data_IF_626041807621
#
_entry.id   IF_626041807621
#
_cell.length_a   1.000
_cell.length_b   1.000
_cell.length_c   1.000
_cell.angle_alpha   90.00
_cell.angle_beta   90.00
_cell.angle_gamma   90.00
#
_symmetry.space_group_name_H-M   'P 1'
#
loop_
_entity.id
_entity.type
_entity.pdbx_description
1 polymer ?
#
# COMPACT_ATOMS: atom_id res chain seq x y z
N UNK A 1 -21.43 14.33 -97.46
CA UNK A 1 -22.59 15.50 -97.47
C UNK A 1 -23.38 15.77 -95.71
N UNK A 2 -23.42 17.17 -95.56
CA UNK A 2 -23.97 17.21 -94.30
C UNK A 2 -23.78 17.09 -92.86
N UNK A 3 -23.48 17.38 -92.17
CA UNK A 3 -23.74 18.98 -91.55
C UNK A 3 -24.36 18.74 -89.89
N UNK A 4 -23.47 19.54 -89.09
CA UNK A 4 -23.65 20.35 -87.68
C UNK A 4 -24.59 19.21 -87.36
N UNK A 5 -24.88 19.08 -85.55
CA UNK A 5 -25.18 20.24 -84.60
C UNK A 5 -24.31 19.37 -83.08
N UNK A 6 -24.26 19.91 -82.41
CA UNK A 6 -24.32 21.24 -81.15
C UNK A 6 -23.45 20.75 -79.98
N UNK A 7 -22.98 21.58 -79.14
CA UNK A 7 -22.42 21.69 -78.72
C UNK A 7 -23.02 21.29 -77.12
N UNK A 8 -22.09 20.76 -76.44
CA UNK A 8 -22.03 21.34 -74.55
C UNK A 8 -20.69 21.10 -74.02
N UNK A 9 -19.97 22.35 -73.25
CA UNK A 9 -18.51 21.91 -72.72
C UNK A 9 -19.03 21.76 -71.07
N UNK A 10 -18.35 20.92 -70.30
CA UNK A 10 -17.87 20.83 -68.84
C UNK A 10 -16.60 20.83 -68.80
N UNK A 11 -15.97 21.60 -68.19
CA UNK A 11 -14.46 21.63 -67.78
C UNK A 11 -13.87 20.76 -66.96
N UNK A 12 -13.25 19.99 -66.95
CA UNK A 12 -12.61 19.24 -65.50
C UNK A 12 -11.54 19.83 -65.40
N UNK A 13 -11.49 20.17 -64.36
CA UNK A 13 -10.57 20.53 -63.64
C UNK A 13 -9.46 19.62 -62.51
N UNK A 14 -8.43 19.31 -63.19
CA UNK A 14 -7.70 18.55 -62.32
C UNK A 14 -6.56 19.30 -61.02
N UNK A 15 -7.17 18.57 -60.43
CA UNK A 15 -6.35 19.04 -59.06
C UNK A 15 -5.32 17.80 -58.07
N UNK A 16 -4.23 18.35 -57.97
CA UNK A 16 -3.57 17.08 -57.37
C UNK A 16 -3.42 16.95 -56.21
N UNK A 17 -3.58 15.57 -55.89
CA UNK A 17 -3.25 15.42 -54.26
C UNK A 17 -1.89 15.02 -53.97
N UNK A 18 -1.20 15.92 -52.78
CA UNK A 18 -0.08 15.80 -52.57
C UNK A 18 -0.62 15.04 -51.31
N UNK A 19 0.06 13.08 -51.45
CA UNK A 19 -0.02 13.07 -49.70
C UNK A 19 1.07 13.22 -48.91
N UNK A 20 0.25 13.53 -47.43
CA UNK A 20 0.94 14.47 -46.68
C UNK A 20 1.74 12.84 -46.01
N UNK A 21 2.99 12.91 -45.39
CA UNK A 21 3.68 11.75 -44.80
C UNK A 21 2.94 12.39 -43.17
N UNK A 22 2.79 11.29 -42.47
CA UNK A 22 2.65 11.79 -41.26
C UNK A 22 3.73 11.90 -40.49
N UNK A 23 3.40 13.09 -39.57
CA UNK A 23 4.69 13.49 -38.97
C UNK A 23 4.09 12.21 -37.74
N UNK A 24 5.59 11.90 -37.49
CA UNK A 24 5.93 10.75 -36.23
C UNK A 24 5.73 11.46 -34.70
N UNK A 25 4.50 10.96 -34.07
CA UNK A 25 4.18 11.57 -33.24
C UNK A 25 4.78 11.54 -32.05
N UNK A 26 5.95 12.74 -31.76
CA UNK A 26 6.58 12.47 -30.33
C UNK A 26 6.38 12.01 -29.52
N UNK A 27 7.06 11.10 -28.71
CA UNK A 27 6.51 10.21 -27.86
C UNK A 27 6.88 11.40 -26.36
N UNK A 28 5.19 11.36 -25.84
CA UNK A 28 5.05 12.66 -24.85
C UNK A 28 6.53 12.54 -23.61
N UNK A 29 6.99 13.88 -23.06
CA UNK A 29 8.06 13.64 -22.45
C UNK A 29 7.66 13.25 -21.04
N UNK A 30 8.79 12.65 -20.21
CA UNK A 30 8.65 11.85 -19.06
C UNK A 30 7.29 13.12 -18.11
N UNK A 31 7.37 14.00 -17.88
CA UNK A 31 6.36 14.98 -17.31
C UNK A 31 5.21 15.15 -17.44
N UNK A 32 4.79 14.76 -18.83
CA UNK A 32 3.19 14.75 -19.13
C UNK A 32 2.77 13.15 -19.02
N UNK A 33 3.40 12.24 -18.72
CA UNK A 33 2.77 11.31 -18.10
C UNK A 33 2.85 10.46 -16.85
N UNK A 34 3.48 11.63 -16.22
CA UNK A 34 3.13 11.66 -14.68
C UNK A 34 2.08 12.54 -13.80
N UNK A 35 2.03 13.51 -14.95
CA UNK A 35 1.09 14.62 -14.87
C UNK A 35 -0.74 14.13 -15.18
N UNK A 36 -0.37 12.70 -16.04
CA UNK A 36 -1.43 12.19 -16.54
C UNK A 36 -2.13 11.17 -15.64
N UNK A 37 -1.44 10.90 -14.44
CA UNK A 37 -1.51 9.69 -13.39
C UNK A 37 -1.90 10.03 -12.20
N UNK A 38 -1.09 11.57 -11.73
CA UNK A 38 -1.65 12.24 -10.63
C UNK A 38 -2.31 13.01 -11.03
N UNK A 39 -3.45 13.37 -11.78
CA UNK A 39 -4.06 14.77 -12.31
C UNK A 39 -5.33 14.20 -11.76
N UNK A 40 -5.94 15.16 -10.70
CA UNK A 40 -7.03 15.23 -10.01
C UNK A 40 -7.94 14.90 -10.30
N UNK A 41 -8.52 14.32 -9.81
CA UNK A 41 -10.18 13.28 -10.57
C UNK A 41 -11.24 15.39 -10.39
N UNK A 42 -11.57 15.17 -11.35
CA UNK A 42 -12.67 16.54 -11.12
C UNK A 42 -13.56 16.12 -10.47
N UNK A 43 -14.29 17.07 -9.78
CA UNK A 43 -15.41 16.56 -8.79
C UNK A 43 -15.39 16.31 -7.12
N UNK A 44 -13.91 16.35 -6.86
CA UNK A 44 -13.84 16.79 -5.21
C UNK A 44 -13.19 17.29 -5.19
N UNK A 45 -13.89 18.87 -4.62
CA UNK A 45 -12.87 20.47 -4.70
C UNK A 45 -11.64 20.48 -3.72
N UNK A 46 -11.99 18.82 -2.73
CA UNK A 46 -10.76 18.84 -1.66
C UNK A 46 -10.00 17.89 -2.29
N UNK A 47 -8.92 18.27 -2.53
CA UNK A 47 -7.96 17.13 -3.10
C UNK A 47 -6.03 17.57 -3.00
N UNK A 48 -5.41 16.85 -2.87
CA UNK A 48 -3.85 17.69 -3.07
C UNK A 48 -3.82 17.62 -4.64
N UNK A 49 -3.07 18.73 -5.01
CA UNK A 49 -2.42 19.11 -6.28
C UNK A 49 -1.61 18.33 -6.13
N UNK A 50 -0.39 17.89 -7.62
CA UNK A 50 0.13 17.48 -7.77
C UNK A 50 1.24 17.92 -6.80
N UNK A 51 1.62 19.43 -7.13
CA UNK A 51 2.56 20.24 -6.81
C UNK A 51 2.82 19.65 -5.10
N UNK A 52 1.68 19.28 -4.47
CA UNK A 52 1.90 18.93 -2.86
C UNK A 52 2.06 17.06 -2.62
N UNK A 53 2.21 16.97 -3.56
CA UNK A 53 2.09 15.19 -3.96
C UNK A 53 3.03 15.13 -4.16
N UNK A 54 4.21 16.17 -4.92
CA UNK A 54 5.60 16.16 -5.14
C UNK A 54 6.51 16.29 -3.66
N UNK A 55 5.94 17.41 -3.14
CA UNK A 55 6.51 17.67 -1.33
C UNK A 55 6.43 16.18 -0.80
N UNK A 56 5.41 15.96 -0.85
CA UNK A 56 4.87 14.76 0.13
C UNK A 56 5.97 13.92 -0.08
N UNK A 57 6.24 13.45 -1.48
CA UNK A 57 7.45 12.65 -1.50
C UNK A 57 8.87 13.01 -1.68
N UNK A 58 8.90 14.08 -1.45
CA UNK A 58 10.15 14.75 -1.49
C UNK A 58 10.54 14.44 0.29
N UNK A 59 9.50 15.03 0.97
CA UNK A 59 9.79 15.24 2.70
C UNK A 59 10.08 13.34 2.97
N UNK A 60 9.26 12.31 2.31
CA UNK A 60 9.37 11.04 2.47
C UNK A 60 10.80 10.64 2.37
N UNK A 61 11.08 10.62 1.13
CA UNK A 61 12.31 10.68 0.37
C UNK A 61 13.53 10.79 1.06
N UNK A 62 13.38 12.51 1.99
CA UNK A 62 14.71 12.62 3.07
C UNK A 62 14.79 12.25 4.18
N UNK A 63 13.79 11.65 5.15
CA UNK A 63 13.27 11.73 6.32
C UNK A 63 13.31 10.24 6.30
N UNK A 64 13.07 8.78 5.67
CA UNK A 64 12.83 7.74 5.99
C UNK A 64 14.28 6.88 6.21
N UNK A 65 14.28 6.69 7.00
CA UNK A 65 16.01 5.60 7.42
C UNK A 65 15.32 4.37 8.29
N UNK A 66 14.54 4.13 8.77
CA UNK A 66 14.42 3.50 9.44
C UNK A 66 14.07 1.66 8.19
N UNK A 67 13.87 0.54 8.37
CA UNK A 67 13.56 -0.41 7.60
C UNK A 67 12.11 -0.34 7.01
N UNK A 68 11.11 -0.53 7.81
CA UNK A 68 10.10 0.18 7.23
C UNK A 68 9.60 0.96 7.14
N UNK A 69 9.94 1.88 7.38
CA UNK A 69 9.56 3.86 6.80
C UNK A 69 10.29 3.16 5.39
N UNK A 70 10.92 2.83 4.46
CA UNK A 70 11.70 2.18 3.74
C UNK A 70 10.98 1.77 2.89
N UNK A 71 10.36 0.43 3.48
CA UNK A 71 9.78 -0.16 2.56
C UNK A 71 8.11 -0.01 2.79
N UNK A 72 8.09 0.76 3.17
CA UNK A 72 6.42 1.28 3.09
C UNK A 72 6.58 2.47 1.99
N UNK A 73 7.82 3.31 1.63
CA UNK A 73 7.69 4.15 1.03
C UNK A 73 7.66 3.33 0.01
N UNK A 74 8.69 2.27 -0.44
CA UNK A 74 8.19 1.76 -1.86
C UNK A 74 6.99 1.25 -2.14
N UNK A 75 6.71 0.67 -1.08
CA UNK A 75 5.02 0.43 -1.30
C UNK A 75 4.17 1.69 -1.83
N UNK A 76 4.21 2.78 -1.23
CA UNK A 76 3.72 4.01 -1.59
C UNK A 76 4.05 4.56 -3.06
N UNK A 77 5.07 4.34 -3.14
CA UNK A 77 5.53 4.50 -4.80
C UNK A 77 4.84 3.83 -5.64
N UNK A 78 5.24 2.42 -5.83
CA UNK A 78 4.29 1.19 -6.40
C UNK A 78 2.98 1.33 -6.41
N UNK A 79 2.29 1.68 -5.32
CA UNK A 79 0.84 2.24 -5.35
C UNK A 79 0.69 3.56 -6.49
N UNK A 80 1.47 4.95 -5.91
CA UNK A 80 1.05 6.06 -6.49
C UNK A 80 1.63 5.89 -8.19
N UNK A 81 2.59 5.90 -8.65
CA UNK A 81 3.73 6.00 -9.76
C UNK A 81 3.50 4.74 -10.62
N UNK A 82 3.30 3.77 -9.99
CA UNK A 82 3.66 2.48 -10.66
C UNK A 82 2.37 1.29 -10.04
N UNK A 83 1.02 1.44 -10.50
CA UNK A 83 0.10 0.61 -9.44
C UNK A 83 0.17 -1.07 -10.41
N UNK A 84 0.44 -0.79 -12.08
CA UNK A 84 0.28 -2.03 -12.63
C UNK A 84 0.87 -3.15 -12.59
N UNK A 85 2.14 -3.09 -10.96
CA UNK A 85 3.08 -3.73 -11.20
C UNK A 85 2.96 -4.16 -9.81
N UNK A 86 1.46 -3.59 -9.02
CA UNK A 86 1.44 -3.95 -7.44
C UNK A 86 0.53 -4.46 -7.62
N UNK A 87 -0.03 -5.26 -6.56
CA UNK A 87 -1.10 -6.08 -5.83
C UNK A 87 -2.32 -5.93 -5.98
N UNK A 88 -2.78 -4.19 -5.96
CA UNK A 88 -4.16 -3.90 -5.83
C UNK A 88 -4.68 -3.36 -7.72
N UNK A 89 -3.87 -3.58 -8.31
CA UNK A 89 -4.29 -3.19 -10.08
C UNK A 89 -5.13 -4.36 -10.26
N UNK A 90 -6.06 -3.63 -10.83
CA UNK A 90 -6.74 -4.61 -12.08
C UNK A 90 -6.22 -5.28 -12.92
N UNK A 91 -6.30 -6.84 -13.00
CA UNK A 91 -4.77 -7.38 -13.90
C UNK A 91 -3.84 -7.43 -13.68
N UNK A 92 -3.88 -7.17 -12.66
CA UNK A 92 -2.53 -7.37 -12.22
C UNK A 92 -1.65 -9.06 -12.15
N UNK A 93 -0.43 -9.11 -12.55
CA UNK A 93 -0.22 -10.64 -11.93
C UNK A 93 0.94 -10.10 -11.18
N UNK A 94 1.40 -11.50 -10.72
CA UNK A 94 2.11 -11.60 -9.60
C UNK A 94 3.38 -13.28 -9.71
N UNK A 95 4.32 -13.00 -10.49
CA UNK A 95 5.20 -11.74 -10.04
C UNK A 95 4.74 -11.05 -11.37
N UNK A 96 5.22 -9.22 -11.81
CA UNK A 96 4.78 -8.83 -12.77
C UNK A 96 5.91 -9.41 -13.69
N UNK A 97 5.15 -9.30 -15.07
CA UNK A 97 5.88 -10.07 -16.31
C UNK A 97 7.44 -8.78 -16.56
N UNK A 98 8.54 -9.68 -16.70
CA UNK A 98 9.95 -9.12 -17.12
C UNK A 98 9.73 -7.65 -18.39
N UNK A 99 10.39 -6.78 -17.80
CA UNK A 99 10.08 -5.64 -18.81
C UNK A 99 10.97 -5.40 -19.58
N UNK A 100 10.54 -5.75 -20.83
CA UNK A 100 11.49 -5.57 -22.16
C UNK A 100 12.46 -5.00 -22.86
N UNK A 101 11.75 -3.23 -22.65
CA UNK A 101 12.39 -2.21 -23.12
C UNK A 101 12.96 -1.21 -22.49
N UNK A 102 14.03 -0.29 -22.09
CA UNK A 102 14.71 0.36 -21.67
C UNK A 102 14.12 1.21 -20.67
N UNK A 103 13.25 1.93 -22.05
CA UNK A 103 12.32 2.95 -21.15
C UNK A 103 11.54 2.64 -20.43
N UNK A 104 10.68 1.34 -20.18
CA UNK A 104 9.89 0.67 -19.35
C UNK A 104 10.49 1.05 -18.06
N UNK A 105 11.95 -0.09 -17.96
CA UNK A 105 12.60 -0.07 -17.00
C UNK A 105 12.78 1.54 -16.35
N UNK A 106 13.16 2.00 -17.00
CA UNK A 106 13.46 3.96 -16.59
C UNK A 106 12.23 3.91 -16.06
N UNK A 107 11.50 3.78 -16.22
CA UNK A 107 10.23 4.08 -15.43
C UNK A 107 9.31 4.32 -14.41
N UNK A 108 9.90 2.70 -14.21
CA UNK A 108 9.93 2.33 -12.89
C UNK A 108 11.08 1.96 -11.49
N UNK A 109 12.38 2.43 -12.37
CA UNK A 109 13.52 2.94 -11.64
C UNK A 109 13.24 3.54 -10.22
N UNK A 110 12.76 4.60 -10.21
CA UNK A 110 12.76 5.13 -8.94
C UNK A 110 11.96 4.83 -7.83
N UNK A 111 11.07 3.82 -8.14
CA UNK A 111 10.53 2.50 -7.41
C UNK A 111 11.24 1.66 -6.55
N UNK A 112 12.19 2.00 -6.92
CA UNK A 112 13.60 0.76 -6.74
C UNK A 112 14.85 1.14 -6.19
N UNK A 113 14.72 2.33 -6.26
CA UNK A 113 16.09 3.24 -5.56
C UNK A 113 16.67 3.30 -4.51
N UNK A 114 15.41 2.53 -3.04
CA UNK A 114 16.02 2.35 -1.86
C UNK A 114 15.91 0.55 -1.50
N UNK A 115 15.75 -0.08 -2.72
CA UNK A 115 15.97 -1.37 -2.70
C UNK A 115 17.47 -1.44 -3.30
N UNK A 116 18.20 -0.78 -4.54
CA UNK A 116 18.89 -0.96 -5.07
C UNK A 116 20.39 -0.60 -3.41
N UNK A 117 19.96 1.00 -2.67
CA UNK A 117 20.41 0.88 -1.63
C UNK A 117 20.21 0.11 -0.84
N UNK A 118 19.85 -0.47 -0.53
CA UNK A 118 19.29 -1.51 1.05
C UNK A 118 20.75 -2.65 0.35
N UNK A 119 20.25 -3.27 -1.33
CA UNK A 119 21.04 -4.30 -1.73
C UNK A 119 23.06 -3.89 -1.34
N UNK A 120 22.98 -2.55 -1.67
CA UNK A 120 24.41 -2.10 -1.67
C UNK A 120 24.96 -1.88 -0.62
N UNK A 121 23.99 -1.85 0.39
CA UNK A 121 24.73 -0.70 1.92
C UNK A 121 24.47 -2.42 3.07
N UNK A 122 24.08 -3.47 2.63
CA UNK A 122 23.94 -4.33 3.47
C UNK A 122 24.98 -5.03 4.14
N UNK A 123 24.89 -5.01 5.35
CA UNK A 123 26.32 -5.55 5.78
C UNK A 123 26.40 -6.91 5.97
N UNK A 124 27.31 -7.63 5.26
CA UNK A 124 27.94 -8.95 5.19
C UNK A 124 27.33 -9.78 6.22
N UNK A 125 27.48 -10.74 5.79
CA UNK A 125 26.55 -11.68 6.92
C UNK A 125 25.50 -12.23 7.64
N UNK A 126 24.43 -11.13 7.34
CA UNK A 126 23.22 -11.22 7.48
C UNK A 126 22.48 -11.68 6.85
N UNK A 127 21.21 -12.55 7.49
CA UNK A 127 20.66 -13.04 6.37
C UNK A 127 19.33 -12.22 6.00
N UNK A 128 19.07 -10.88 6.54
CA UNK A 128 17.75 -9.91 6.45
C UNK A 128 18.27 -9.07 5.27
N UNK A 129 17.14 -8.06 4.90
CA UNK A 129 17.22 -6.89 4.15
C UNK A 129 18.20 -6.11 4.98
N UNK A 130 18.15 -5.63 6.74
CA UNK A 130 18.49 -4.56 7.35
C UNK A 130 18.98 -5.28 8.58
N UNK A 131 19.96 -4.80 8.92
CA UNK A 131 20.03 -5.02 10.33
C UNK A 131 18.89 -4.32 11.39
N UNK A 132 18.39 -5.10 12.32
CA UNK A 132 17.15 -4.75 13.00
C UNK A 132 17.12 -5.22 14.46
N UNK A 133 15.97 -4.12 15.23
CA UNK A 133 15.64 -5.36 16.31
C UNK A 133 14.48 -5.58 16.54
N UNK A 134 13.79 -5.11 15.93
CA UNK A 134 12.47 -6.02 15.28
C UNK A 134 12.72 -6.94 14.20
N UNK A 135 12.10 -8.16 14.09
CA UNK A 135 11.94 -9.36 13.39
C UNK A 135 11.26 -8.66 11.66
N UNK A 136 10.05 -8.29 12.05
CA UNK A 136 9.06 -7.97 11.03
C UNK A 136 9.74 -7.05 10.14
N UNK A 137 10.00 -5.63 10.43
CA UNK A 137 10.54 -3.95 9.90
C UNK A 137 11.35 -4.54 8.89
N UNK A 138 12.21 -5.53 8.69
CA UNK A 138 13.25 -5.69 7.53
C UNK A 138 12.31 -6.09 6.30
N UNK A 139 11.53 -7.40 6.35
CA UNK A 139 10.54 -7.71 5.75
C UNK A 139 9.82 -7.01 4.68
N UNK A 140 9.43 -6.13 5.60
CA UNK A 140 8.64 -4.30 4.64
C UNK A 140 9.05 -4.04 3.25
N UNK A 141 10.42 -4.15 2.75
CA UNK A 141 11.07 -4.15 1.47
C UNK A 141 10.88 -5.22 0.40
N UNK A 142 10.44 -6.70 1.21
CA UNK A 142 10.55 -7.58 0.48
C UNK A 142 9.62 -7.88 -0.80
N UNK A 143 8.49 -7.05 -0.59
CA UNK A 143 7.55 -7.42 -2.02
C UNK A 143 8.16 -6.68 -3.42
N UNK A 144 8.78 -4.84 -3.12
CA UNK A 144 9.67 -4.44 -3.80
C UNK A 144 10.65 -5.15 -4.17
N UNK A 145 11.66 -5.88 -3.17
CA UNK A 145 12.32 -6.48 -3.88
C UNK A 145 12.32 -7.62 -5.15
N UNK A 146 11.10 -8.53 -4.24
CA UNK A 146 10.67 -9.12 -5.59
C UNK A 146 10.21 -9.01 -6.88
N UNK A 147 9.55 -8.16 -6.76
CA UNK A 147 9.00 -7.18 -8.11
C UNK A 147 10.10 -6.57 -8.71
N UNK A 148 11.33 -5.63 -8.23
CA UNK A 148 12.52 -5.75 -9.07
C UNK A 148 13.16 -6.79 -9.84
N UNK A 149 13.15 -8.08 -9.07
CA UNK A 149 13.84 -9.29 -9.50
C UNK A 149 12.73 -9.42 -10.54
N UNK A 150 11.71 -9.77 -10.53
CA UNK A 150 11.02 -10.04 -11.33
C UNK A 150 10.95 -9.35 -12.88
N UNK A 151 10.60 -7.92 -12.54
CA UNK A 151 10.74 -6.86 -13.45
C UNK A 151 11.88 -6.29 -14.51
N UNK A 152 13.31 -6.54 -13.47
CA UNK A 152 14.06 -6.40 -14.26
C UNK A 152 15.71 -7.36 -14.71
N UNK A 153 15.16 -8.40 -13.71
CA UNK A 153 15.90 -9.85 -14.68
C UNK A 153 15.15 -10.69 -15.34
N UNK A 154 15.95 -11.63 -16.39
CA UNK A 154 15.04 -13.01 -16.61
C UNK A 154 15.00 -14.06 -15.77
N UNK A 155 14.15 -14.58 -15.81
CA UNK A 155 13.40 -15.80 -14.86
C UNK A 155 14.43 -17.04 -15.01
N UNK A 156 15.38 -17.10 -15.33
CA UNK A 156 16.50 -18.12 -15.43
C UNK A 156 17.72 -17.34 -14.59
N UNK A 157 17.71 -16.12 -14.30
CA UNK A 157 18.87 -15.91 -13.56
C UNK A 157 18.80 -15.53 -12.15
N UNK A 158 19.66 -16.31 -11.27
CA UNK A 158 20.20 -16.18 -10.12
C UNK A 158 20.54 -14.69 -10.03
N UNK A 159 19.91 -13.92 -9.01
CA UNK A 159 20.04 -12.63 -8.82
C UNK A 159 20.38 -12.30 -7.39
N UNK A 160 21.73 -11.61 -6.79
CA UNK A 160 22.00 -11.32 -5.46
C UNK A 160 20.17 -10.98 -4.80
N UNK A 161 19.80 -10.65 -5.64
CA UNK A 161 17.73 -10.19 -5.06
C UNK A 161 16.98 -11.34 -4.34
N UNK A 162 17.26 -11.93 -5.49
CA UNK A 162 16.92 -13.77 -5.12
C UNK A 162 17.14 -14.19 -3.77
N UNK A 163 18.33 -13.90 -3.73
CA UNK A 163 19.36 -14.74 -2.72
C UNK A 163 19.05 -13.83 -0.98
N UNK A 164 18.99 -12.49 -1.47
CA UNK A 164 18.77 -11.77 -0.38
C UNK A 164 17.18 -11.89 0.60
N UNK A 165 16.36 -12.37 -0.74
CA UNK A 165 14.90 -12.31 -0.86
C UNK A 165 14.75 -13.48 -0.23
N UNK A 166 15.21 -14.99 0.20
CA UNK A 166 15.29 -15.99 0.57
C UNK A 166 16.45 -16.35 1.75
N UNK A 167 16.91 -15.43 1.85
CA UNK A 167 17.12 -15.20 3.34
C UNK A 167 16.56 -14.61 4.42
N UNK A 168 16.10 -13.75 3.67
CA UNK A 168 14.81 -12.97 4.61
C UNK A 168 13.97 -14.09 5.25
N UNK A 169 13.56 -14.84 4.24
CA UNK A 169 12.16 -15.67 4.34
C UNK A 169 12.85 -16.06 5.19
N UNK A 170 14.02 -17.57 5.14
CA UNK A 170 14.72 -18.19 5.63
C UNK A 170 15.54 -17.94 7.62
N UNK A 171 15.39 -16.47 7.56
CA UNK A 171 15.74 -15.68 9.04
C UNK A 171 13.94 -15.75 9.80
N UNK A 172 13.35 -15.60 8.98
CA UNK A 172 11.21 -15.24 9.59
C UNK A 172 11.22 -16.43 9.92
N UNK A 173 11.54 -17.58 9.07
CA UNK A 173 10.99 -19.03 9.14
C UNK A 173 11.48 -19.56 10.85
N UNK A 174 12.66 -19.02 10.93
CA UNK A 174 13.66 -19.44 12.17
C UNK A 174 13.56 -18.85 13.69
N UNK A 175 12.71 -17.58 13.54
CA UNK A 175 12.13 -17.12 14.46
C UNK A 175 11.56 -17.54 15.30
N UNK A 176 11.56 -17.87 17.09
CA UNK A 176 10.63 -18.35 17.63
C UNK A 176 9.11 -17.69 17.61
N UNK A 177 8.71 -18.94 17.95
CA UNK A 177 6.77 -18.79 18.19
C UNK A 177 6.48 -18.69 19.23
N UNK A 178 5.19 -18.17 19.19
CA UNK A 178 4.27 -18.72 20.56
C UNK A 178 3.27 -19.89 20.49
N UNK A 179 3.59 -20.28 21.78
CA UNK A 179 3.64 -22.01 21.47
C UNK A 179 1.94 -22.31 21.31
N UNK A 180 1.08 -21.20 21.53
CA UNK A 180 -0.18 -21.63 20.96
C UNK A 180 -0.51 -21.24 20.20
N UNK A 181 -0.21 -20.09 19.24
CA UNK A 181 -0.82 -19.89 18.19
C UNK A 181 0.13 -20.20 16.90
N UNK A 182 1.32 -20.31 17.05
CA UNK A 182 2.18 -20.22 16.28
C UNK A 182 3.23 -18.95 15.51
N UNK A 183 1.99 -17.61 16.53
CA UNK A 183 2.87 -16.51 15.77
C UNK A 183 4.04 -16.59 15.95
N UNK A 184 4.77 -15.80 14.93
CA UNK A 184 6.20 -15.67 14.99
C UNK A 184 6.74 -14.12 15.89
N UNK A 185 7.35 -14.31 16.82
CA UNK A 185 7.91 -13.25 17.81
C UNK A 185 8.48 -11.59 16.84
N UNK A 186 7.54 -10.76 17.39
CA UNK A 186 8.41 -9.25 16.86
C UNK A 186 9.60 -8.81 17.23
N UNK A 187 10.28 -9.81 17.98
CA UNK A 187 11.52 -9.88 18.86
C UNK A 187 12.06 -10.96 18.76
N UNK A 188 13.56 -11.01 18.92
CA UNK A 188 14.66 -12.45 19.31
C UNK A 188 14.99 -12.39 20.29
N UNK A 189 15.34 -12.86 20.45
CA UNK A 189 16.51 -13.93 22.01
C UNK A 189 17.41 -12.79 21.90
N UNK A 190 17.95 -12.32 22.74
CA UNK A 190 17.57 -12.70 24.56
C UNK A 190 15.95 -11.72 24.82
N UNK A 191 16.13 -11.05 23.54
CA UNK A 191 14.55 -10.30 24.40
C UNK A 191 13.45 -11.25 24.43
N UNK A 192 12.48 -10.74 25.45
CA UNK A 192 11.09 -11.54 25.34
C UNK A 192 10.45 -11.36 24.18
N UNK A 193 9.29 -13.14 24.07
CA UNK A 193 8.62 -12.89 22.90
C UNK A 193 7.99 -11.77 22.49
N UNK A 194 7.52 -11.02 22.01
CA UNK A 194 6.38 -9.95 21.46
C UNK A 194 5.81 -10.10 20.16
N UNK A 195 4.48 -9.27 20.39
CA UNK A 195 3.45 -9.35 19.25
C UNK A 195 2.64 -7.88 19.13
N UNK A 196 3.20 -7.65 18.16
CA UNK A 196 2.86 -5.67 17.48
C UNK A 196 2.09 -5.75 16.29
N UNK A 197 0.92 -5.22 16.55
CA UNK A 197 0.23 -5.41 15.16
C UNK A 197 0.47 -4.82 13.57
N UNK A 198 1.98 -3.86 14.33
CA UNK A 198 2.44 -3.27 12.86
C UNK A 198 3.36 -4.75 11.81
N UNK A 199 3.70 -6.08 12.60
CA UNK A 199 3.87 -7.07 12.06
C UNK A 199 3.59 -7.60 11.06
N UNK A 200 1.98 -7.30 10.96
CA UNK A 200 1.21 -7.64 9.73
C UNK A 200 1.16 -6.91 8.88
N UNK A 201 1.63 -5.91 8.62
CA UNK A 201 2.02 -5.34 7.45
C UNK A 201 3.31 -5.30 6.89
N UNK A 202 4.28 -5.92 7.66
CA UNK A 202 5.93 -6.16 7.38
C UNK A 202 5.63 -7.47 6.58
N UNK A 203 5.89 -8.71 7.57
CA UNK A 203 6.33 -10.10 7.12
C UNK A 203 5.27 -11.08 6.27
N UNK A 204 4.25 -10.87 6.81
CA UNK A 204 2.77 -11.65 6.55
C UNK A 204 3.08 -11.66 4.79
N UNK A 205 2.76 -10.17 4.73
CA UNK A 205 2.59 -9.99 2.97
C UNK A 205 3.64 -10.02 2.19
N UNK A 206 4.84 -10.23 2.98
CA UNK A 206 6.21 -10.34 1.66
C UNK A 206 6.22 -12.24 1.98
N UNK A 207 6.00 -12.81 2.97
CA UNK A 207 5.74 -14.38 2.66
C UNK A 207 5.11 -14.89 1.59
N UNK A 208 3.80 -13.78 1.79
CA UNK A 208 2.75 -14.69 0.86
C UNK A 208 2.81 -14.19 -0.48
N UNK A 209 3.66 -12.82 -0.74
CA UNK A 209 4.16 -12.51 -1.94
C UNK A 209 5.28 -13.66 -2.81
N UNK A 210 6.22 -14.10 -1.89
CA UNK A 210 7.33 -15.22 -1.98
C UNK A 210 6.36 -16.79 -2.41
N UNK A 211 5.63 -16.96 -1.74
CA UNK A 211 4.90 -18.26 -1.99
C UNK A 211 4.10 -18.23 -3.12
N UNK A 212 3.35 -16.71 -3.94
CA UNK A 212 2.77 -16.42 -4.87
C UNK A 212 3.64 -17.00 -6.14
N UNK A 213 5.09 -16.16 -6.07
CA UNK A 213 6.08 -16.26 -7.13
C UNK A 213 6.74 -17.85 -7.26
N UNK A 214 6.36 -18.42 -5.91
CA UNK A 214 7.07 -20.02 -5.78
C UNK A 214 6.48 -20.75 -6.19
N UNK A 215 4.85 -20.40 -6.34
CA UNK A 215 3.76 -21.14 -6.58
C UNK A 215 3.63 -22.25 -5.05
N UNK A 216 4.27 -21.64 -4.21
CA UNK A 216 4.24 -22.59 -2.63
C UNK A 216 2.31 -21.90 -1.63
N UNK A 217 2.05 -23.46 -2.02
CA UNK A 217 0.46 -23.06 -1.05
C UNK A 217 1.13 -23.06 0.74
N UNK A 218 1.83 -23.65 0.97
CA UNK A 218 2.28 -23.92 2.45
C UNK A 218 2.79 -22.15 3.05
N UNK A 219 3.60 -21.82 2.27
CA UNK A 219 3.99 -20.21 2.69
C UNK A 219 2.84 -19.18 2.54
N UNK A 220 1.55 -19.75 1.46
CA UNK A 220 0.34 -18.68 1.39
C UNK A 220 -0.01 -19.01 2.95
N UNK A 221 -0.68 -20.35 3.35
CA UNK A 221 -1.17 -20.55 4.75
C UNK A 221 -0.72 -19.86 5.58
N UNK A 222 0.46 -20.10 5.84
CA UNK A 222 1.29 -20.32 6.77
C UNK A 222 1.26 -18.54 6.87
N UNK A 223 1.01 -17.20 5.75
CA UNK A 223 1.01 -16.15 5.56
C UNK A 223 -0.06 -15.92 6.32
N UNK A 224 -1.26 -16.39 6.06
CA UNK A 224 -2.59 -16.63 6.44
C UNK A 224 -2.87 -16.82 8.32
N UNK A 225 -2.03 -17.92 8.40
CA UNK A 225 -2.06 -18.24 9.81
C UNK A 225 -1.21 -16.91 11.01
N UNK A 226 -0.21 -16.60 10.23
CA UNK A 226 0.47 -15.78 11.05
C UNK A 226 -0.56 -14.28 10.97
N UNK A 227 -1.45 -13.83 10.09
CA UNK A 227 -2.61 -13.13 10.29
C UNK A 227 -3.25 -13.64 11.52
N UNK A 228 -3.86 -14.48 11.15
CA UNK A 228 -4.58 -15.09 12.15
C UNK A 228 -4.62 -15.10 13.78
N UNK A 229 -3.05 -15.37 13.58
CA UNK A 229 -2.29 -15.30 15.13
C UNK A 229 -2.14 -13.86 15.72
N UNK A 230 -1.69 -13.21 15.09
CA UNK A 230 -1.83 -12.40 15.00
C UNK A 230 -2.92 -11.39 15.95
N UNK A 231 -4.71 -11.58 14.62
CA UNK A 231 -5.43 -11.45 15.26
C UNK A 231 -6.10 -11.94 16.84
N UNK A 232 -5.80 -13.24 16.72
CA UNK A 232 -6.16 -13.68 18.10
C UNK A 232 -5.71 -13.43 19.10
N UNK A 233 -4.01 -12.89 19.34
CA UNK A 233 -3.47 -12.62 20.29
C UNK A 233 -3.81 -11.03 20.70
N UNK A 234 -3.97 -9.70 19.98
CA UNK A 234 -4.30 -8.70 19.55
C UNK A 234 -5.65 -7.92 20.07
N UNK A 235 -6.62 -8.77 19.19
CA UNK A 235 -8.36 -8.32 19.32
C UNK A 235 -8.66 -8.42 20.46
N UNK A 236 -9.25 -6.80 21.41
CA UNK A 236 -9.80 -6.61 22.02
C UNK A 236 -10.99 -7.17 21.73
N UNK A 237 -11.53 -8.33 22.43
CA UNK A 237 -13.57 -8.80 21.65
C UNK A 237 -14.16 -7.36 22.32
N UNK A 238 -13.92 -7.22 23.41
CA UNK A 238 -14.91 -5.93 24.10
C UNK A 238 -15.13 -4.73 23.87
N UNK A 239 -13.84 -4.65 22.79
CA UNK A 239 -13.99 -3.04 21.84
C UNK A 239 -13.98 -3.77 20.47
N UNK A 240 -13.56 -4.62 20.12
CA UNK A 240 -12.97 -4.99 18.46
C UNK A 240 -12.78 -4.11 17.76
N UNK A 241 -11.39 -3.76 19.10
CA UNK A 241 -10.36 -3.32 17.78
C UNK A 241 -9.11 -4.16 18.46
N UNK A 242 -7.88 -4.15 18.27
CA UNK A 242 -6.89 -4.71 17.97
C UNK A 242 -5.62 -3.48 19.35
N UNK A 243 -4.69 -4.27 20.17
CA UNK A 243 -4.14 -3.90 20.82
C UNK A 243 -2.79 -3.59 20.28
N UNK A 244 -1.78 -2.53 20.42
CA UNK A 244 -0.87 -2.45 19.73
C UNK A 244 0.34 -3.64 19.95
N UNK A 245 0.58 -3.65 21.34
CA UNK A 245 1.93 -4.70 21.47
C UNK A 245 1.60 -5.34 22.92
N UNK A 246 1.34 -6.66 23.01
CA UNK A 246 1.00 -8.06 23.86
C UNK A 246 2.35 -8.47 23.91
N UNK A 247 2.59 -9.44 25.05
CA UNK A 247 3.19 -10.54 25.78
C UNK A 247 4.67 -9.69 25.44
N UNK A 248 5.50 -10.17 26.26
CA UNK A 248 6.93 -9.65 26.93
C UNK A 248 6.61 -9.22 28.45
N UNK A 249 7.58 -7.90 28.67
CA UNK A 249 7.18 -6.70 29.92
C UNK A 249 8.10 -7.54 30.84
N UNK A 250 8.24 -7.20 32.11
CA UNK A 250 9.45 -6.83 32.66
C UNK A 250 10.70 -5.96 32.79
N UNK A 251 11.39 -6.12 33.87
CA UNK A 251 12.26 -5.10 34.53
C UNK A 251 13.27 -5.46 33.26
N UNK A 252 13.63 -4.44 32.23
CA UNK A 252 14.73 -4.18 31.05
C UNK A 252 14.23 -5.14 29.85
N UNK A 253 12.58 -5.08 29.69
CA UNK A 253 12.18 -5.72 28.00
C UNK A 253 11.47 -4.46 27.44
N UNK A 254 11.03 -4.94 26.20
CA UNK A 254 10.58 -3.73 25.53
C UNK A 254 9.25 -4.02 26.27
N UNK A 255 8.89 -2.45 26.28
CA UNK A 255 7.14 -2.05 26.87
C UNK A 255 6.45 -2.71 26.26
N UNK A 256 4.85 -2.90 26.33
CA UNK A 256 3.68 -3.25 26.04
C UNK A 256 3.02 -2.09 25.87
N UNK A 257 1.89 -1.94 25.42
CA UNK A 257 1.15 -1.86 24.98
C UNK A 257 -0.36 -1.90 24.12
N UNK A 258 -1.00 -2.31 25.93
CA UNK A 258 -2.91 -2.31 25.28
C UNK A 258 -3.62 -1.42 24.81
N UNK A 259 -3.20 -0.51 24.71
CA UNK A 259 -3.98 0.87 23.71
C UNK A 259 -4.37 0.11 22.40
N UNK A 260 -5.40 0.99 21.38
CA UNK A 260 -5.56 0.50 20.36
C UNK A 260 -5.71 1.61 19.67
N UNK A 261 -4.07 1.24 19.40
CA UNK A 261 -3.24 2.41 18.75
C UNK A 261 -3.84 2.41 17.47
N UNK A 262 -4.28 3.47 16.81
CA UNK A 262 -4.72 3.93 15.56
C UNK A 262 -4.01 3.53 13.74
N UNK A 263 -2.94 3.69 14.12
CA UNK A 263 -1.85 3.38 13.34
C UNK A 263 -1.37 2.03 13.05
N UNK A 264 -1.65 1.00 14.37
CA UNK A 264 -0.92 0.10 14.46
C UNK A 264 -2.23 -1.29 13.91
N UNK A 265 -3.55 -0.73 14.42
CA UNK A 265 -4.73 -1.06 13.46
C UNK A 265 -5.05 -0.96 12.19
N UNK A 266 -4.12 0.39 11.57
CA UNK A 266 -4.71 -0.16 9.89
C UNK A 266 -3.46 -0.44 9.14
N UNK A 267 -2.13 -0.49 10.27
CA UNK A 267 -1.14 -1.70 9.42
C UNK A 267 -2.01 -3.39 9.54
N UNK A 268 -2.19 -3.08 10.47
CA UNK A 268 -2.91 -4.51 10.29
C UNK A 268 -4.03 -4.81 9.59
N UNK A 269 -5.01 -4.16 9.52
CA UNK A 269 -6.06 -3.73 8.01
C UNK A 269 -4.78 -3.86 6.55
N UNK A 270 -4.06 -3.12 6.79
CA UNK A 270 -2.94 -2.89 5.27
C UNK A 270 -2.15 -4.58 5.09
N UNK A 271 -1.84 -4.99 5.88
CA UNK A 271 -1.12 -6.10 6.33
C UNK A 271 -2.33 -7.70 5.36
N UNK A 272 -3.06 -7.78 6.32
CA UNK A 272 -4.10 -8.65 6.07
C UNK A 272 -4.81 -8.35 4.24
N UNK A 273 -4.81 -7.30 3.74
CA UNK A 273 -5.36 -6.60 2.27
C UNK A 273 -4.13 -7.36 1.55
N UNK A 274 -2.88 -7.57 2.30
CA UNK A 274 -2.00 -7.59 0.83
C UNK A 274 -1.97 -8.87 0.97
N UNK A 275 -2.22 -10.11 2.36
CA UNK A 275 -2.38 -11.65 2.03
C UNK A 275 -3.47 -11.98 1.17
N UNK A 276 -4.46 -11.01 1.44
CA UNK A 276 -5.48 -11.70 0.53
C UNK A 276 -5.46 -11.78 -1.15
N UNK A 277 -4.85 -10.42 -1.08
CA UNK A 277 -4.34 -10.10 -3.04
C UNK A 277 -3.52 -11.27 -3.21
N UNK A 278 -2.64 -11.27 -2.15
CA UNK A 278 -1.98 -12.65 -2.79
C UNK A 278 -2.20 -13.47 -2.93
N UNK A 279 -2.69 -14.02 -2.32
CA UNK A 279 -3.45 -15.43 -2.03
C UNK A 279 -4.44 -15.70 -3.62
N UNK A 280 -5.68 -14.05 -3.99
CA UNK A 280 -6.16 -14.33 -5.00
C UNK A 280 -5.78 -14.45 -5.97
N UNK A 281 -4.33 -13.80 -6.69
CA UNK A 281 -3.37 -13.72 -7.47
C UNK A 281 -2.36 -15.00 -7.89
N UNK A 282 -2.58 -15.99 -6.37
CA UNK A 282 -2.29 -17.10 -6.72
C UNK A 282 -2.85 -17.96 -7.91
N UNK A 283 -1.95 -19.56 -8.14
CA UNK A 283 -2.33 -20.77 -8.74
C UNK A 283 -3.86 -20.80 -7.27
N UNK A 284 -3.92 -20.54 -6.25
CA UNK A 284 -4.13 -21.20 -4.98
C UNK A 284 -5.56 -21.01 -4.64
N UNK A 285 -5.71 -19.68 -5.51
CA UNK A 285 -7.11 -18.77 -5.12
C UNK A 285 -8.02 -19.45 -4.81
N UNK A 286 -8.19 -21.00 -5.09
CA UNK A 286 -9.75 -20.94 -5.26
C UNK A 286 -9.86 -22.53 -3.95
N UNK A 287 -8.64 -22.93 -4.16
CA UNK A 287 -8.13 -24.21 -2.79
C UNK A 287 -8.50 -23.25 -1.39
N UNK A 288 -7.62 -21.57 -1.55
CA UNK A 288 -7.70 -21.11 -0.17
C UNK A 288 -8.57 -20.06 -0.45
N UNK A 289 -9.92 -20.18 -0.67
CA UNK A 289 -11.23 -19.62 -0.79
C UNK A 289 -11.78 -19.09 0.79
N UNK A 290 -11.91 -19.94 1.38
CA UNK A 290 -11.78 -19.55 3.06
C UNK A 290 -11.05 -18.88 3.90
N UNK A 291 -9.91 -18.97 3.57
CA UNK A 291 -9.08 -18.34 3.87
C UNK A 291 -9.05 -16.39 3.68
N UNK A 292 -9.24 -16.34 2.26
CA UNK A 292 -9.50 -15.11 1.88
C UNK A 292 -10.71 -14.82 2.34
N UNK A 293 -11.99 -15.55 2.23
CA UNK A 293 -13.44 -14.74 2.56
C UNK A 293 -13.27 -14.38 4.16
N UNK A 294 -12.18 -15.35 4.91
CA UNK A 294 -12.27 -14.79 6.43
C UNK A 294 -11.50 -13.67 6.38
N UNK A 295 -10.32 -13.50 5.89
CA UNK A 295 -9.79 -12.32 5.71
C UNK A 295 -10.59 -10.95 5.31
N UNK A 296 -11.68 -10.91 4.59
CA UNK A 296 -12.09 -9.96 4.15
C UNK A 296 -13.32 -9.48 5.18
N UNK A 297 -13.76 -10.41 6.20
CA UNK A 297 -14.08 -10.62 7.30
C UNK A 297 -13.71 -9.70 7.85
N UNK A 298 -12.89 -10.08 8.38
CA UNK A 298 -11.91 -9.52 9.29
C UNK A 298 -11.54 -7.81 9.35
N UNK A 299 -11.60 -7.84 8.10
CA UNK A 299 -11.55 -6.68 7.31
C UNK A 299 -12.24 -5.41 7.62
N UNK A 300 -13.62 -6.52 6.96
CA UNK A 300 -14.84 -5.59 6.92
C UNK A 300 -15.37 -4.76 9.16
N UNK A 301 -14.91 -6.27 9.56
CA UNK A 301 -15.59 -6.12 11.10
C UNK A 301 -14.43 -5.26 11.88
N UNK A 302 -13.00 -4.87 11.66
CA UNK A 302 -12.25 -4.06 11.80
C UNK A 302 -12.60 -2.75 11.23
N UNK A 303 -12.73 -2.22 10.08
CA UNK A 303 -13.25 -0.92 9.46
C UNK A 303 -14.67 -0.80 10.53
N UNK A 304 -15.82 -1.38 10.13
CA UNK A 304 -17.05 -0.80 10.80
C UNK A 304 -16.88 -0.79 12.02
N UNK A 305 -15.90 -0.83 13.10
CA UNK A 305 -15.36 -0.83 14.61
C UNK A 305 -14.57 0.52 14.51
N UNK A 306 -13.73 0.84 14.04
CA UNK A 306 -12.87 1.72 13.67
C UNK A 306 -13.24 2.86 13.09
N UNK A 307 -14.39 3.16 12.15
CA UNK A 307 -15.15 4.11 12.17
C UNK A 307 -16.14 4.36 12.37
N UNK A 308 -16.76 3.42 13.86
CA UNK A 308 -17.85 3.77 14.61
C UNK A 308 -17.18 5.38 15.44
N UNK A 309 -15.74 5.38 15.30
CA UNK A 309 -15.27 6.10 16.62
C UNK A 309 -14.69 7.00 15.35
N UNK A 310 -15.46 7.11 14.39
CA UNK A 310 -14.45 8.32 14.17
C UNK A 310 -15.26 9.99 14.63
N UNK A 311 -13.90 10.98 14.74
CA UNK A 311 -14.74 12.00 14.85
C UNK A 311 -15.01 12.94 14.20
N UNK A 312 -16.16 14.25 14.40
CA UNK A 312 -17.19 14.66 13.44
C UNK A 312 -16.35 15.49 12.36
N UNK A 313 -14.89 15.37 12.58
CA UNK A 313 -14.41 16.59 11.34
C UNK A 313 -13.42 15.59 10.19
N UNK A 314 -13.81 14.18 10.61
CA UNK A 314 -13.34 12.78 9.93
C UNK A 314 -12.22 12.40 10.21
N UNK A 315 -11.43 12.83 11.46
CA UNK A 315 -9.67 12.08 11.82
C UNK A 315 -10.50 10.74 13.06
N UNK A 316 -9.31 10.53 12.84
CA UNK A 316 -9.30 9.01 14.47
C UNK A 316 -8.25 9.37 15.10
N UNK A 317 -8.45 8.91 16.51
CA UNK A 317 -7.59 9.93 17.28
C UNK A 317 -6.50 9.18 17.51
N UNK A 318 -5.15 8.87 17.87
CA UNK A 318 -3.97 8.40 18.17
C UNK A 318 -4.34 6.84 18.61
N UNK A 319 -5.01 6.80 19.87
CA UNK A 319 -5.91 5.84 20.09
C UNK A 319 -7.11 5.64 20.22
N UNK A 320 -7.71 4.81 18.77
CA UNK A 320 -8.99 5.16 18.29
C UNK A 320 -10.42 5.41 19.09
N UNK A 321 -10.30 4.67 20.46
CA UNK A 321 -11.29 4.74 21.64
C UNK A 321 -10.76 5.37 22.47
N UNK A 322 -10.01 6.50 22.60
CA UNK A 322 -9.52 7.18 23.22
C UNK A 322 -10.66 8.75 23.97
N UNK A 323 -10.39 8.74 24.92
CA UNK A 323 -11.59 9.73 26.02
C UNK A 323 -11.12 11.62 25.33
N UNK A 324 -11.23 12.48 24.88
CA UNK A 324 -10.37 13.31 24.97
C UNK A 324 -10.66 14.36 25.88
N UNK A 325 -9.37 15.21 26.56
CA UNK A 325 -9.79 15.84 27.74
C UNK A 325 -9.01 14.88 28.94
N UNK A 326 -9.11 13.60 28.93
CA UNK A 326 -8.31 12.63 29.89
C UNK A 326 -6.73 11.87 29.88
N UNK A 327 -6.52 12.46 28.55
CA UNK A 327 -5.33 11.83 28.47
C UNK A 327 -4.78 12.52 27.53
N UNK A 328 -3.18 13.00 27.69
CA UNK A 328 -2.61 13.10 26.68
C UNK A 328 -2.10 13.09 25.51
N UNK A 329 -2.47 11.48 25.21
CA UNK A 329 -2.16 10.15 24.41
C UNK A 329 -3.10 10.81 23.19
N UNK A 330 -4.44 11.68 23.65
CA UNK A 330 -5.44 11.27 22.57
C UNK A 330 -5.45 12.69 22.00
N UNK A 331 -4.86 12.58 21.29
CA UNK A 331 -4.79 13.58 20.20
C UNK A 331 -5.35 13.01 18.15
N UNK A 332 -5.40 14.16 17.47
CA UNK A 332 -5.62 14.08 16.30
C UNK A 332 -4.86 13.02 15.11
N UNK A 333 -4.80 11.35 15.28
CA UNK A 333 -3.52 11.19 14.40
C UNK A 333 -3.49 11.29 12.62
N UNK A 334 -3.00 11.64 11.73
CA UNK A 334 -3.13 11.81 10.70
C UNK A 334 -2.33 10.66 10.29
N UNK A 335 -1.82 9.78 10.87
CA UNK A 335 -0.81 8.51 10.22
C UNK A 335 -2.32 7.55 10.24
N UNK A 336 -2.45 7.16 11.41
CA UNK A 336 -3.85 5.87 11.30
C UNK A 336 -4.84 6.60 10.87
N UNK A 337 -5.49 7.69 10.35
CA UNK A 337 -6.43 8.01 9.74
C UNK A 337 -6.35 8.05 8.09
N UNK A 338 -5.14 8.22 8.01
CA UNK A 338 -4.72 8.13 6.07
C UNK A 338 -4.65 6.23 6.19
N UNK A 339 -4.20 5.78 6.70
CA UNK A 339 -3.19 4.54 6.39
C UNK A 339 -4.72 3.78 6.23
N UNK A 340 -5.92 3.60 7.59
CA UNK A 340 -7.50 3.35 7.67
C UNK A 340 -8.54 3.70 6.45
N UNK A 341 -8.09 4.81 6.05
CA UNK A 341 -8.77 5.13 5.08
C UNK A 341 -8.50 4.81 3.69
N UNK A 342 -6.90 4.80 3.43
CA UNK A 342 -6.74 4.11 2.45
C UNK A 342 -6.61 2.47 2.21
N UNK A 343 -6.98 1.81 3.56
CA UNK A 343 -7.26 0.55 3.26
C UNK A 343 -8.82 0.19 3.15
N UNK A 344 -9.38 0.72 3.76
CA UNK A 344 -10.61 1.27 3.38
C UNK A 344 -11.30 1.26 1.58
N UNK A 345 -10.76 1.90 1.05
CA UNK A 345 -10.62 2.10 -0.12
C UNK A 345 -10.46 0.84 -1.14
N UNK A 346 -8.67 0.38 -0.68
CA UNK A 346 -8.71 -0.89 -1.08
C UNK A 346 -9.51 -2.32 -0.76
N UNK A 347 -9.75 -2.01 0.60
CA UNK A 347 -11.01 -3.04 0.63
C UNK A 347 -12.17 -3.08 -0.11
N UNK A 348 -13.00 -2.17 -0.34
CA UNK A 348 -13.57 -1.61 -1.52
C UNK A 348 -13.62 -2.43 -3.26
N UNK A 349 -12.57 -1.86 -3.55
CA UNK A 349 -11.92 -2.48 -4.66
C UNK A 349 -12.09 -3.78 -4.62
N UNK A 350 -11.04 -4.16 -3.33
CA UNK A 350 -11.31 -6.10 -3.55
C UNK A 350 -12.73 -6.75 -3.51
N UNK A 351 -13.52 -6.33 -2.92
CA UNK A 351 -15.17 -6.70 -2.46
C UNK A 351 -15.82 -6.28 -4.03
N UNK A 352 -15.45 -5.30 -4.82
CA UNK A 352 -16.12 -4.70 -6.14
C UNK A 352 -16.19 -6.13 -7.18
N UNK A 353 -14.60 -6.46 -7.09
CA UNK A 353 -13.70 -7.31 -8.32
C UNK A 353 -14.14 -8.62 -7.73
N UNK A 354 -14.11 -9.29 -6.34
CA UNK A 354 -15.48 -10.52 -6.50
C UNK A 354 -16.83 -10.87 -7.56
N UNK A 355 -16.82 -11.82 -8.21
CA UNK A 355 -17.49 -12.10 -8.88
C UNK A 355 -18.55 -12.60 -8.29
N UNK A 356 -18.98 -12.80 -6.88
CA UNK A 356 -19.53 -13.67 -6.07
C UNK A 356 -19.70 -12.69 -4.69
N UNK A 357 -19.19 -11.25 -5.05
CA UNK A 357 -19.24 -10.23 -3.80
C UNK A 357 -21.58 -10.31 -3.53
N UNK A 358 -21.76 -10.55 -2.45
CA UNK A 358 -23.01 -9.53 -2.27
C UNK A 358 -23.02 -8.32 -2.36
N UNK A 359 -21.96 -7.95 -2.50
CA UNK A 359 -21.64 -6.10 -2.61
C UNK A 359 -21.89 -5.93 -4.15
N UNK A 360 -22.93 -5.50 -4.96
CA UNK A 360 -23.05 -5.12 -6.23
C UNK A 360 -22.49 -3.54 -6.29
N UNK A 361 -21.85 -3.35 -7.29
CA UNK A 361 -21.50 -1.91 -7.56
C UNK A 361 -22.28 -0.44 -6.86
N UNK A 362 -23.57 -1.43 -6.71
CA UNK A 362 -24.84 -0.10 -6.19
C UNK A 362 -24.41 -0.25 -4.62
N UNK A 363 -24.37 -1.66 -4.02
CA UNK A 363 -23.81 -1.53 -2.51
C UNK A 363 -22.86 -0.90 -1.84
N UNK A 364 -21.58 -0.87 -2.70
CA UNK A 364 -20.43 -0.61 -2.69
C UNK A 364 -20.30 1.06 -2.21
N UNK A 365 -21.30 2.03 -3.32
CA UNK A 365 -21.46 3.27 -3.10
C UNK A 365 -22.60 3.44 -1.88
N UNK A 366 -23.34 2.42 -1.39
CA UNK A 366 -23.83 3.03 -0.17
C UNK A 366 -23.41 2.27 1.31
N UNK A 367 -22.32 1.89 0.96
CA UNK A 367 -21.44 0.83 2.35
C UNK A 367 -20.84 2.56 3.24
N UNK A 368 -21.32 2.50 4.31
CA UNK A 368 -20.95 3.71 5.22
C UNK A 368 -19.48 4.05 5.50
N UNK A 369 -18.68 3.01 5.15
CA UNK A 369 -17.37 3.16 5.90
C UNK A 369 -16.51 3.87 4.31
N UNK A 370 -16.60 3.63 3.00
CA UNK A 370 -16.38 4.35 1.62
C UNK A 370 -16.44 5.69 2.14
N UNK A 371 -18.02 6.37 3.05
CA UNK A 371 -18.01 7.44 3.21
C UNK A 371 -17.52 8.09 4.83
N UNK A 372 -16.85 7.25 5.25
CA UNK A 372 -16.21 7.80 6.99
C UNK A 372 -14.85 7.79 5.89
N UNK A 373 -14.62 6.88 5.07
CA UNK A 373 -12.80 7.07 4.86
C UNK A 373 -12.66 8.22 3.80
N UNK A 374 -13.76 8.81 3.06
CA UNK A 374 -14.33 9.77 1.96
C UNK A 374 -13.92 11.23 3.04
N UNK A 375 -14.13 11.24 4.20
CA UNK A 375 -14.69 12.32 4.86
C UNK A 375 -12.98 12.65 6.05
N UNK A 376 -12.01 11.36 6.39
CA UNK A 376 -10.94 11.14 6.09
C UNK A 376 -9.96 11.70 5.91
N UNK A 377 -10.50 11.33 4.14
CA UNK A 377 -9.46 11.85 3.34
C UNK A 377 -9.69 13.86 2.80
N UNK A 378 -10.55 13.77 2.96
CA UNK A 378 -10.95 15.39 3.14
C UNK A 378 -10.30 15.99 4.51
N UNK A 379 -10.65 15.43 5.93
CA UNK A 379 -9.61 15.75 6.62
C UNK A 379 -8.24 15.95 6.62
N UNK A 380 -7.06 14.78 5.98
CA UNK A 380 -5.91 14.96 5.46
C UNK A 380 -5.36 15.88 4.78
N UNK A 381 -6.26 15.94 3.22
CA UNK A 381 -5.90 17.14 2.36
C UNK A 381 -5.69 18.25 2.73
N UNK A 382 -6.49 18.60 4.53
CA UNK A 382 -6.80 20.27 4.93
C UNK A 382 -5.09 20.35 5.72
N UNK A 383 -4.88 19.14 6.05
CA UNK A 383 -3.47 19.30 7.22
C UNK A 383 -2.13 18.86 6.04
N UNK A 384 -2.11 18.30 5.59
CA UNK A 384 -1.34 18.48 4.59
C UNK A 384 -0.49 19.50 4.56
N UNK A 385 0.64 20.42 4.68
CA UNK A 385 1.34 21.70 4.33
C UNK A 385 0.99 21.52 3.06
N UNK A 386 0.93 22.60 2.02
CA UNK A 386 0.90 22.87 0.87
C UNK A 386 2.24 23.78 0.37
N UNK A 387 2.70 24.07 1.10
CA UNK A 387 4.26 24.64 0.62
C UNK A 387 5.32 23.91 1.13
N UNK A 388 5.59 22.84 2.22
CA UNK A 388 6.33 21.94 2.95
C UNK A 388 6.05 20.86 2.70
N UNK A 389 4.54 20.27 2.06
CA UNK A 389 4.34 18.90 2.15
C UNK A 389 4.32 18.33 3.22
N UNK A 390 4.19 18.76 4.61
CA UNK A 390 4.57 18.22 5.71
C UNK A 390 2.94 17.81 6.27
N UNK A 391 2.78 16.15 6.39
CA UNK A 391 1.41 15.85 7.25
C UNK A 391 1.56 16.60 9.00
N UNK A 392 0.17 16.81 9.21
CA UNK A 392 0.15 16.88 10.37
C UNK A 392 -1.41 17.01 10.96
N UNK A 393 -1.93 16.96 12.50
CA UNK A 393 -1.25 16.78 13.34
C UNK A 393 -0.37 15.13 13.08
N UNK A 394 -0.12 14.49 13.83
CA UNK A 394 0.68 13.26 13.84
C UNK A 394 1.33 12.76 14.94
N UNK A 395 0.95 11.46 14.85
CA UNK A 395 2.37 10.55 16.00
C UNK A 395 3.42 10.54 16.14
N UNK A 396 4.06 10.47 17.12
CA UNK A 396 5.73 10.81 16.93
C UNK A 396 6.12 9.03 16.75
N UNK A 397 6.48 8.02 15.41
CA UNK A 397 6.24 6.76 15.19
C UNK A 397 7.44 6.18 16.16
N UNK A 398 8.32 6.81 16.64
CA UNK A 398 9.34 6.56 17.96
C UNK A 398 8.60 6.89 19.66
N UNK A 399 7.44 7.67 19.61
CA UNK A 399 7.05 7.48 20.85
C UNK A 399 5.46 7.64 20.74
N UNK A 400 4.45 6.26 20.26
CA UNK A 400 3.48 6.68 19.96
C UNK A 400 2.27 6.88 20.95
N UNK A 401 2.91 7.59 22.33
CA UNK A 401 2.41 8.14 23.25
C UNK A 401 2.04 9.56 23.01
N UNK A 402 3.02 9.91 22.15
CA UNK A 402 3.53 11.82 21.78
C UNK A 402 3.02 12.29 20.44
N UNK A 403 2.35 13.13 20.27
CA UNK A 403 2.31 13.62 18.82
C UNK A 403 3.66 14.70 18.60
N UNK A 404 4.07 14.39 16.96
CA UNK A 404 5.00 15.45 17.00
C UNK A 404 4.70 17.09 17.01
N UNK A 405 5.86 17.58 17.31
CA UNK A 405 5.61 19.10 17.29
C UNK A 405 5.94 19.62 15.85
N UNK A 406 4.78 20.44 15.90
CA UNK A 406 4.40 21.61 14.82
C UNK A 406 6.01 21.22 14.10
N UNK A 407 5.81 21.06 12.41
CA UNK A 407 6.75 20.57 11.19
C UNK A 407 7.66 19.68 11.91
N UNK A 408 7.51 18.83 13.11
CA UNK A 408 7.88 17.59 12.42
C UNK A 408 7.54 16.14 11.81
N UNK A 409 8.45 15.56 11.13
CA UNK A 409 8.23 14.40 10.37
C UNK A 409 8.39 13.50 10.33
N UNK A 410 6.74 12.30 10.27
CA UNK A 410 6.69 11.28 10.13
C UNK A 410 6.86 10.55 9.02
N UNK A 411 7.97 9.74 8.76
CA UNK A 411 8.50 9.17 7.02
C UNK A 411 7.19 8.02 6.95
N UNK A 412 6.96 7.05 7.69
CA UNK A 412 5.63 6.39 7.48
C UNK A 412 4.29 7.07 7.22
N UNK A 413 3.77 8.34 7.95
CA UNK A 413 2.68 8.99 8.05
C UNK A 413 2.95 9.89 6.53
N UNK A 414 3.83 10.03 5.96
CA UNK A 414 4.18 10.52 4.45
C UNK A 414 3.59 9.53 3.24
N UNK A 415 3.96 8.67 3.54
CA UNK A 415 4.09 7.54 2.60
C UNK A 415 2.43 7.15 3.00
N UNK A 416 1.75 6.93 3.80
CA UNK A 416 0.41 6.99 4.14
C UNK A 416 -0.29 8.08 3.46
N UNK A 417 -0.23 8.86 3.28
CA UNK A 417 -0.89 10.17 2.39
C UNK A 417 -0.77 9.84 1.19
N UNK A 418 0.44 9.18 0.30
CA UNK A 418 0.21 8.94 -0.88
C UNK A 418 -0.35 7.80 -0.76
N UNK A 419 0.05 6.75 -0.18
CA UNK A 419 -1.12 5.23 -0.50
C UNK A 419 -3.02 5.87 0.06
N UNK A 420 -3.09 6.67 0.59
CA UNK A 420 -4.47 6.89 0.39
C UNK A 420 -4.54 7.65 -1.00
N UNK A 421 -3.97 8.58 -1.46
CA UNK A 421 -3.92 9.09 -2.75
C UNK A 421 -4.57 8.01 -4.06
N UNK A 422 -3.16 7.05 -3.76
CA UNK A 422 -3.70 6.44 -5.02
C UNK A 422 -4.75 5.17 -4.47
N UNK A 423 -5.24 5.09 -3.45
CA UNK A 423 -5.57 4.28 -2.76
C UNK A 423 -7.70 4.29 -3.56
N UNK A 424 -8.08 6.05 -3.04
CA UNK A 424 -8.49 6.90 -3.82
C UNK A 424 -8.74 7.21 -5.38
N UNK A 425 -7.66 7.54 -6.07
CA UNK A 425 -8.44 7.38 -7.02
C UNK A 425 -8.24 6.27 -7.95
N UNK A 426 -7.93 5.35 -7.69
CA UNK A 426 -8.07 3.54 -8.02
C UNK A 426 -9.66 3.23 -7.48
N UNK A 427 -9.85 3.43 -6.68
CA UNK A 427 -11.36 3.42 -6.30
C UNK A 427 -12.27 4.31 -6.94
N UNK A 428 -12.22 5.11 -7.09
CA UNK A 428 -12.93 6.31 -7.88
C UNK A 428 -13.07 5.78 -8.96
N UNK A 429 -11.83 5.78 -9.84
CA UNK A 429 -11.85 5.24 -11.37
C UNK A 429 -13.06 4.11 -11.26
N UNK A 430 -13.05 3.00 -10.38
CA UNK A 430 -14.01 1.81 -10.91
C UNK A 430 -15.43 2.28 -10.56
N UNK A 431 -15.69 3.31 -9.80
CA UNK A 431 -17.07 3.93 -9.38
C UNK A 431 -17.27 4.95 -10.28
N UNK A 432 -16.78 5.27 -11.19
CA UNK A 432 -17.33 6.15 -12.34
C UNK A 432 -17.75 7.61 -12.14
N UNK A 433 -16.66 8.12 -11.34
CA UNK A 433 -16.98 9.41 -10.71
C UNK A 433 -17.99 10.12 -10.72
N UNK A 434 -19.05 9.31 -10.08
CA UNK A 434 -20.77 10.28 -10.37
C UNK A 434 -21.09 9.81 -8.74
N UNK A 435 -21.57 11.27 -8.49
CA UNK A 435 -22.01 11.20 -7.15
C UNK A 435 -22.87 11.59 -7.08
#
# INVERSE_FOLDING_TARGET
MLGISGSLLLSLVVASIVQAIPRAATAPSENSYLERRINPIPHSSIQLSHHTIQLVDSVLASSANYSWEIGTRETALLELKSPKYFLYHHGSSIPPPPLKRDWEKKRIAECFQSVDNVLATRPAGIQTFFKDSAVGDPASVGIPFLIKNATMHHPSSSSNYSVVTQQELDHLLAVPRENSTGAISQREPPEPLQIWADFVAMAPPFIAYYGTIHKNQSLLQLAYDQVAAYRTLLLDREVGLLQHIVLGGGTGSPPQDHGHWSTGNAWFLTGLLRVERSIFLSPFRRAMAKQRATLLRWALELTDTAWSYQNSTGFLYNYIDCIPGNSTTCFADSAGTALMAAGTFRLAQILHSSRHSPYSFTRMRRWPNVWAAEHARKYIVKHVNATTGIVGPIVNPLDWNSELQAGGVSPEGEAFVLMLQAAYRDWWSLTGGYH
#
